data_IF_661955453006
#
_entry.id   IF_661955453006
#
_cell.length_a   1.000
_cell.length_b   1.000
_cell.length_c   1.000
_cell.angle_alpha   90.00
_cell.angle_beta   90.00
_cell.angle_gamma   90.00
#
_symmetry.space_group_name_H-M   'P 1'
#
loop_
_entity.id
_entity.type
_entity.pdbx_description
1 polymer ?
#
# COMPACT_ATOMS: atom_id res chain seq x y z
N UNK A 1 28.42 15.03 -10.83
CA UNK A 1 28.75 13.86 -9.85
C UNK A 1 27.88 12.81 -9.48
N UNK A 2 28.24 11.65 -9.58
CA UNK A 2 27.24 10.75 -9.15
C UNK A 2 27.22 10.47 -7.47
N UNK A 3 25.91 9.72 -7.54
CA UNK A 3 25.59 9.51 -6.24
C UNK A 3 26.55 8.54 -5.58
N UNK A 4 27.05 8.27 -4.36
CA UNK A 4 27.83 6.90 -3.96
C UNK A 4 26.85 5.82 -3.97
N UNK A 5 26.82 4.80 -3.91
CA UNK A 5 26.41 3.34 -3.95
C UNK A 5 26.19 3.37 -2.05
N UNK A 6 26.47 3.56 -1.21
CA UNK A 6 26.16 3.70 0.23
C UNK A 6 25.28 4.68 0.33
N UNK A 7 25.56 5.91 -0.68
CA UNK A 7 24.37 6.62 0.06
C UNK A 7 22.95 6.72 -0.41
N UNK A 8 22.55 6.22 -2.25
CA UNK A 8 21.53 5.78 -2.59
C UNK A 8 21.07 4.60 -1.26
N UNK A 9 21.83 3.62 -0.53
CA UNK A 9 21.23 2.77 0.42
C UNK A 9 20.63 3.55 1.32
N UNK A 10 21.53 4.40 2.00
CA UNK A 10 20.90 5.24 3.24
C UNK A 10 19.68 5.97 2.46
N UNK A 11 19.41 6.58 0.99
CA UNK A 11 18.33 7.25 1.12
C UNK A 11 17.48 6.30 0.82
N UNK A 12 17.33 5.17 -0.15
CA UNK A 12 16.39 4.37 0.16
C UNK A 12 16.06 4.21 1.78
N UNK A 13 16.84 3.75 2.69
CA UNK A 13 16.27 3.67 3.89
C UNK A 13 15.86 4.61 4.36
N UNK A 14 15.90 5.89 3.94
CA UNK A 14 15.30 7.31 4.38
C UNK A 14 14.00 7.68 3.78
N UNK A 15 13.86 6.79 2.46
CA UNK A 15 12.93 6.92 2.11
C UNK A 15 11.54 5.93 2.74
N UNK A 16 12.17 5.08 3.11
CA UNK A 16 11.01 3.47 3.57
C UNK A 16 10.86 3.75 4.82
N UNK A 17 11.61 5.24 5.77
CA UNK A 17 11.19 6.05 6.89
C UNK A 17 9.73 6.86 6.95
N UNK A 18 9.96 7.19 5.65
CA UNK A 18 8.96 8.27 5.62
C UNK A 18 7.46 7.83 5.62
N UNK A 19 7.26 6.77 5.17
CA UNK A 19 6.13 6.01 5.65
C UNK A 19 5.83 5.64 7.24
N UNK A 20 6.51 5.51 7.98
CA UNK A 20 6.37 5.88 9.56
C UNK A 20 5.15 6.39 10.01
N UNK A 21 4.28 5.73 11.18
CA UNK A 21 2.97 6.51 11.74
C UNK A 21 3.58 7.51 12.34
N UNK A 22 4.58 7.80 13.00
CA UNK A 22 5.16 8.53 13.67
C UNK A 22 6.05 9.76 12.66
N UNK A 23 4.92 10.58 12.28
CA UNK A 23 4.83 11.81 11.74
C UNK A 23 6.57 12.48 11.76
N UNK A 24 7.10 13.08 13.21
CA UNK A 24 8.24 13.70 13.59
C UNK A 24 9.77 12.85 12.74
N UNK A 25 9.74 11.32 12.84
CA UNK A 25 10.60 10.07 12.92
C UNK A 25 10.59 10.49 10.89
N UNK A 26 9.23 10.65 10.10
CA UNK A 26 9.08 10.80 8.83
C UNK A 26 9.67 11.84 8.24
N UNK A 27 9.19 13.06 9.10
CA UNK A 27 9.78 14.67 8.59
C UNK A 27 11.54 14.80 8.73
N UNK A 28 11.98 14.03 9.63
CA UNK A 28 13.62 14.00 10.25
C UNK A 28 14.29 13.44 8.61
N UNK A 29 13.24 12.04 8.53
CA UNK A 29 13.85 11.14 7.03
C UNK A 29 13.75 12.08 5.78
N UNK A 30 12.64 12.81 5.64
CA UNK A 30 13.00 13.66 4.18
C UNK A 30 13.74 14.42 4.25
N UNK A 31 14.08 15.34 5.30
CA UNK A 31 14.96 16.28 5.73
C UNK A 31 16.59 15.67 5.39
N UNK A 32 16.94 14.46 6.08
CA UNK A 32 17.82 14.01 5.87
C UNK A 32 18.44 13.48 4.33
N UNK A 33 17.46 12.92 3.72
CA UNK A 33 17.01 12.69 2.18
C UNK A 33 17.48 14.09 1.41
N UNK A 34 16.63 14.95 1.61
CA UNK A 34 17.20 16.40 0.97
C UNK A 34 18.40 16.53 1.50
N UNK A 35 19.14 16.69 2.29
CA UNK A 35 20.72 17.07 2.61
C UNK A 35 21.84 16.08 2.35
N UNK A 36 21.13 14.66 1.75
CA UNK A 36 22.41 13.68 0.68
C UNK A 36 21.63 14.22 -0.74
N UNK A 37 20.64 14.72 -1.16
CA UNK A 37 20.82 15.23 -2.25
C UNK A 37 21.49 16.32 -2.68
N UNK A 38 21.08 17.30 -1.41
CA UNK A 38 22.02 18.82 -1.89
C UNK A 38 23.81 18.59 -1.90
N UNK A 39 24.27 17.83 -1.01
CA UNK A 39 25.52 17.43 -0.95
C UNK A 39 25.77 16.87 -2.14
N UNK A 40 25.16 15.78 -2.85
CA UNK A 40 25.88 15.66 -4.21
C UNK A 40 25.89 16.38 -5.26
N UNK A 41 24.98 17.28 -5.21
CA UNK A 41 24.53 18.06 -6.39
C UNK A 41 23.53 17.68 -7.43
N UNK A 42 22.48 16.88 -7.11
CA UNK A 42 21.83 16.13 -7.49
C UNK A 42 20.47 16.14 -7.46
N UNK A 43 19.52 16.25 -8.63
CA UNK A 43 18.26 16.71 -8.27
C UNK A 43 17.19 15.57 -8.80
N UNK A 44 15.94 15.10 -7.88
CA UNK A 44 15.58 14.28 -7.62
C UNK A 44 14.74 13.33 -8.62
N UNK A 45 15.03 13.92 -9.84
CA UNK A 45 14.70 13.38 -11.68
C UNK A 45 16.00 12.86 -11.50
N UNK A 46 17.23 13.16 -11.86
CA UNK A 46 18.53 12.27 -12.03
C UNK A 46 18.70 11.67 -10.55
N UNK A 47 18.61 11.68 -10.00
CA UNK A 47 18.52 10.66 -8.66
C UNK A 47 18.02 9.38 -9.65
N UNK A 48 16.56 9.13 -9.55
CA UNK A 48 15.61 8.24 -10.25
C UNK A 48 15.89 7.55 -11.58
N UNK A 49 16.42 8.28 -12.49
CA UNK A 49 17.43 8.24 -13.82
C UNK A 49 18.25 7.15 -13.17
N UNK A 50 19.30 7.78 -12.45
CA UNK A 50 20.32 6.52 -11.85
C UNK A 50 20.19 5.26 -11.45
N UNK A 51 19.23 5.67 -10.25
CA UNK A 51 18.39 4.33 -9.41
C UNK A 51 17.96 2.86 -10.41
N UNK A 52 17.42 3.46 -11.72
CA UNK A 52 16.58 2.99 -12.45
C UNK A 52 17.22 2.10 -13.51
N UNK A 53 19.07 2.79 -13.70
CA UNK A 53 20.05 1.94 -14.74
C UNK A 53 20.75 0.88 -13.83
N UNK A 54 21.04 0.93 -12.58
CA UNK A 54 22.07 0.45 -11.85
C UNK A 54 21.65 -1.12 -11.25
N UNK A 55 19.98 -1.24 -11.36
CA UNK A 55 19.36 -2.29 -10.95
C UNK A 55 19.04 -3.97 -11.59
N UNK A 56 19.94 -3.46 -13.41
CA UNK A 56 19.40 -4.42 -14.13
C UNK A 56 20.67 -5.63 -14.29
N UNK A 57 22.05 -5.11 -13.47
CA UNK A 57 22.46 -5.89 -13.66
C UNK A 57 22.85 -7.30 -12.09
N UNK A 58 21.68 -7.98 -11.84
CA UNK A 58 22.21 -8.80 -11.15
C UNK A 58 23.01 -10.32 -11.76
N UNK A 59 24.15 -9.97 -11.82
CA UNK A 59 25.49 -11.09 -11.52
C UNK A 59 24.86 -11.71 -10.48
N UNK A 60 24.33 -13.33 -11.00
CA UNK A 60 23.63 -13.94 -10.61
C UNK A 60 25.19 -14.65 -9.50
N UNK A 61 25.48 -14.47 -8.61
CA UNK A 61 26.94 -14.91 -7.56
C UNK A 61 26.24 -15.83 -6.28
N UNK A 62 26.08 -17.02 -6.64
CA UNK A 62 25.94 -17.52 -5.74
C UNK A 62 26.82 -17.76 -4.30
N UNK A 63 25.98 -17.43 -2.87
CA UNK A 63 26.52 -17.43 -1.42
C UNK A 63 26.39 -16.95 -0.69
N UNK A 64 25.14 -16.68 -0.60
CA UNK A 64 25.01 -16.30 0.83
C UNK A 64 23.59 -16.39 1.70
N UNK A 65 23.56 -18.31 2.53
CA UNK A 65 22.79 -18.68 3.33
C UNK A 65 21.11 -17.55 3.20
N UNK A 66 20.67 -17.91 3.19
CA UNK A 66 19.05 -16.93 3.13
C UNK A 66 18.33 -17.60 4.32
N UNK A 67 18.73 -17.09 5.00
CA UNK A 67 17.45 -17.43 6.38
C UNK A 67 16.48 -16.17 6.42
N UNK A 68 16.51 -15.60 5.73
CA UNK A 68 14.81 -14.61 5.26
C UNK A 68 14.10 -15.53 4.88
N UNK A 69 13.39 -15.86 5.60
CA UNK A 69 11.81 -16.43 4.57
C UNK A 69 11.13 -15.53 4.16
N UNK A 70 11.21 -15.74 2.31
CA UNK A 70 10.88 -15.20 2.07
C UNK A 70 9.61 -14.67 2.13
N UNK A 71 9.04 -13.66 2.58
CA UNK A 71 7.40 -12.60 2.62
C UNK A 71 7.27 -12.35 0.82
N UNK A 72 7.25 -13.43 0.42
CA UNK A 72 6.53 -12.92 -0.58
C UNK A 72 5.02 -12.11 -0.20
N UNK A 73 4.73 -11.14 -0.55
CA UNK A 73 3.28 -10.89 -0.21
C UNK A 73 2.77 -12.16 -1.35
N UNK A 74 1.56 -12.61 -0.51
CA UNK A 74 0.90 -13.66 -0.89
C UNK A 74 -0.05 -12.60 -1.18
N UNK A 75 -0.55 -11.82 -2.68
CA UNK A 75 -1.25 -11.55 -3.29
C UNK A 75 -2.39 -12.85 -2.76
N UNK A 76 -3.52 -12.50 -2.46
CA UNK A 76 -4.42 -13.42 -2.15
C UNK A 76 -4.69 -13.97 -3.37
N UNK A 77 -3.90 -15.22 -4.06
CA UNK A 77 -4.23 -16.08 -5.34
C UNK A 77 -5.68 -15.99 -5.23
N UNK A 78 -6.67 -15.51 -6.59
CA UNK A 78 -7.63 -14.97 -6.75
C UNK A 78 -8.78 -16.04 -6.45
N UNK A 79 -9.62 -15.55 -5.28
CA UNK A 79 -10.30 -16.37 -4.56
C UNK A 79 -11.16 -17.21 -5.13
N UNK A 80 -10.65 -18.92 -5.41
CA UNK A 80 -11.36 -19.54 -6.16
C UNK A 80 -12.75 -19.55 -5.46
N UNK A 81 -13.45 -19.31 -6.96
CA UNK A 81 -14.67 -18.89 -7.21
C UNK A 81 -16.37 -20.01 -6.40
N UNK A 82 -16.03 -19.42 -5.08
CA UNK A 82 -17.10 -20.69 -4.00
C UNK A 82 -17.99 -19.68 -4.39
N UNK A 83 -19.13 -20.45 -5.26
CA UNK A 83 -20.10 -20.22 -5.93
C UNK A 83 -21.16 -19.20 -4.90
N UNK A 84 -21.36 -18.38 -3.97
CA UNK A 84 -21.95 -17.73 -3.15
C UNK A 84 -21.91 -16.20 -4.07
N UNK A 85 -22.30 -16.17 -4.72
CA UNK A 85 -22.57 -14.72 -5.34
C UNK A 85 -23.63 -14.28 -4.78
N UNK A 86 -23.67 -13.47 -3.61
CA UNK A 86 -24.15 -12.45 -3.28
C UNK A 86 -24.80 -11.36 -4.03
N UNK A 87 -25.80 -11.65 -4.50
CA UNK A 87 -26.00 -10.68 -5.38
C UNK A 87 -26.22 -8.86 -5.10
N UNK A 88 -25.76 -8.12 -5.94
CA UNK A 88 -25.58 -6.78 -6.02
C UNK A 88 -26.36 -6.14 -5.09
N UNK A 89 -27.57 -6.54 -4.88
CA UNK A 89 -28.85 -5.49 -4.11
C UNK A 89 -28.06 -6.15 -2.64
N UNK A 90 -27.87 -6.89 -2.24
CA UNK A 90 -27.43 -7.54 -1.14
C UNK A 90 -26.38 -6.73 0.17
N UNK A 91 -25.61 -6.05 -0.85
CA UNK A 91 -23.94 -5.87 -0.57
C UNK A 91 -24.01 -3.75 -0.77
N UNK A 92 -25.34 -3.49 -1.59
CA UNK A 92 -25.17 -2.17 -1.29
C UNK A 92 -26.21 -1.35 -0.32
N UNK A 93 -27.08 -2.17 0.55
CA UNK A 93 -28.03 -1.50 1.55
C UNK A 93 -27.16 -1.34 2.29
N UNK A 94 -26.14 -2.56 3.09
CA UNK A 94 -25.28 -2.63 4.46
C UNK A 94 -23.83 -1.66 4.21
N UNK A 95 -23.98 -1.42 2.75
CA UNK A 95 -22.49 -0.63 2.55
C UNK A 95 -23.13 1.12 2.77
N UNK A 96 -24.71 1.36 2.59
CA UNK A 96 -24.89 2.81 2.13
C UNK A 96 -25.36 2.96 3.69
N UNK A 97 -25.50 2.32 4.50
CA UNK A 97 -26.47 2.23 5.97
C UNK A 97 -25.12 2.48 6.90
N UNK A 98 -23.78 2.01 6.59
CA UNK A 98 -22.31 2.00 6.78
C UNK A 98 -21.83 3.70 6.62
N UNK A 99 -22.12 3.94 5.45
CA UNK A 99 -21.76 5.18 4.93
C UNK A 99 -22.31 6.45 6.18
N UNK A 100 -23.58 6.36 5.53
CA UNK A 100 -24.88 7.33 6.72
C UNK A 100 -24.40 7.44 8.08
N UNK A 101 -23.87 6.31 8.63
CA UNK A 101 -23.16 6.53 10.35
C UNK A 101 -22.20 6.50 10.50
N UNK A 102 -21.26 6.96 9.42
CA UNK A 102 -19.35 6.91 9.79
C UNK A 102 -18.82 8.32 9.40
N UNK A 103 -18.08 8.92 9.95
CA UNK A 103 -17.52 10.04 9.17
C UNK A 103 -16.05 9.85 9.35
N UNK A 104 -15.46 10.69 8.91
CA UNK A 104 -13.73 10.77 8.53
C UNK A 104 -13.18 9.94 7.27
N UNK A 105 -12.32 9.30 8.06
CA UNK A 105 -11.42 8.31 7.05
C UNK A 105 -11.73 7.05 6.35
N UNK A 106 -13.08 6.62 7.51
CA UNK A 106 -13.49 5.19 7.24
C UNK A 106 -14.56 5.15 6.50
N UNK A 107 -15.30 6.60 6.34
CA UNK A 107 -16.23 6.99 5.11
C UNK A 107 -15.28 6.66 3.89
N UNK A 108 -14.04 7.31 3.97
CA UNK A 108 -13.23 7.67 2.64
C UNK A 108 -13.00 5.85 1.69
N UNK A 109 -12.96 5.48 3.31
CA UNK A 109 -12.56 3.58 2.76
C UNK A 109 -14.06 2.65 2.27
N UNK A 110 -15.31 3.32 2.71
CA UNK A 110 -16.64 2.91 2.05
C UNK A 110 -16.72 3.21 0.64
N UNK A 111 -16.49 4.67 0.45
CA UNK A 111 -16.84 5.27 -0.71
C UNK A 111 -16.15 4.18 -1.90
N UNK A 112 -14.53 4.33 -1.40
CA UNK A 112 -13.50 3.71 -2.08
C UNK A 112 -14.07 1.93 -3.14
N UNK A 113 -14.56 1.44 -1.49
CA UNK A 113 -15.44 0.20 -1.85
C UNK A 113 -16.91 0.44 -2.86
N UNK A 114 -17.74 0.84 -2.59
CA UNK A 114 -18.82 1.83 -3.20
C UNK A 114 -17.88 1.88 -4.64
N UNK A 115 -17.30 2.52 -5.21
CA UNK A 115 -16.68 2.71 -6.46
C UNK A 115 -16.18 1.62 -7.18
N UNK A 116 -15.39 1.15 -6.49
CA UNK A 116 -15.02 -0.90 -7.01
C UNK A 116 -15.73 -1.18 -7.32
N UNK A 117 -16.92 -1.31 -6.62
CA UNK A 117 -18.10 -2.37 -6.81
C UNK A 117 -18.77 -1.66 -7.88
N UNK A 118 -19.15 -0.70 -7.99
CA UNK A 118 -20.01 -0.05 -9.24
C UNK A 118 -19.05 -0.34 -10.23
N UNK A 119 -17.85 -0.29 -10.92
CA UNK A 119 -16.40 0.02 -11.72
C UNK A 119 -16.48 -1.66 -12.24
N UNK A 120 -16.07 -2.32 -11.25
CA UNK A 120 -15.81 -3.49 -10.75
C UNK A 120 -16.64 -5.04 -11.08
N UNK A 121 -17.99 -4.58 -10.58
CA UNK A 121 -18.98 -5.63 -10.13
C UNK A 121 -18.70 -6.85 -9.57
N UNK A 122 -17.24 -6.64 -8.44
CA UNK A 122 -17.11 -7.35 -7.54
C UNK A 122 -16.58 -6.67 -6.25
N UNK A 123 -16.36 -7.25 -5.27
CA UNK A 123 -15.50 -7.26 -4.00
C UNK A 123 -14.65 -8.38 -3.41
N UNK A 124 -13.87 -8.31 -2.90
CA UNK A 124 -13.09 -9.53 -1.91
C UNK A 124 -13.87 -9.67 -0.92
N UNK A 125 -13.96 -11.10 -0.45
CA UNK A 125 -14.82 -11.71 0.67
C UNK A 125 -14.55 -10.62 1.93
N UNK A 126 -13.14 -10.67 2.42
CA UNK A 126 -12.52 -9.38 3.46
C UNK A 126 -12.88 -7.86 3.18
N UNK A 127 -13.51 -7.54 2.15
CA UNK A 127 -14.17 -6.40 1.65
C UNK A 127 -15.49 -6.67 2.16
N UNK A 128 -16.36 -7.53 1.42
CA UNK A 128 -17.31 -7.82 2.50
C UNK A 128 -17.86 -7.78 3.40
N UNK A 129 -17.16 -8.93 4.22
CA UNK A 129 -16.88 -9.25 5.64
C UNK A 129 -16.81 -7.73 6.45
N UNK A 130 -15.77 -6.91 6.05
CA UNK A 130 -16.02 -5.73 6.37
C UNK A 130 -16.90 -4.64 6.29
N UNK A 131 -17.75 -4.54 5.16
CA UNK A 131 -18.90 -4.01 5.02
C UNK A 131 -20.05 -4.45 6.11
N UNK A 132 -19.83 -6.01 6.45
CA UNK A 132 -21.08 -6.10 6.92
C UNK A 132 -21.06 -5.93 8.40
N UNK A 133 -19.98 -6.28 8.83
CA UNK A 133 -19.50 -5.89 9.96
C UNK A 133 -19.07 -4.67 10.52
N UNK A 134 -19.52 -3.57 9.58
CA UNK A 134 -19.31 -2.23 9.68
C UNK A 134 -21.24 -1.85 9.96
N UNK A 135 -21.83 -2.20 9.02
CA UNK A 135 -22.94 -2.22 9.26
C UNK A 135 -23.74 -2.73 10.16
N UNK A 136 -23.25 -4.01 10.76
CA UNK A 136 -24.17 -4.68 11.89
C UNK A 136 -23.26 -3.73 13.28
N UNK A 137 -22.10 -2.97 13.37
CA UNK A 137 -21.45 -1.90 14.52
C UNK A 137 -22.68 -0.60 14.28
N UNK A 138 -23.17 0.05 13.67
CA UNK A 138 -23.90 1.16 12.88
C UNK A 138 -25.54 0.73 13.33
N UNK A 139 -25.56 -0.59 13.69
CA UNK A 139 -27.12 -1.34 13.71
C UNK A 139 -28.07 -1.86 12.62
N UNK A 140 -26.98 -2.28 11.50
CA UNK A 140 -28.01 -2.77 10.56
C UNK A 140 -28.46 -4.38 11.00
N UNK A 141 -29.45 -4.57 11.29
CA UNK A 141 -30.36 -5.97 11.47
C UNK A 141 -30.94 -6.26 9.88
N UNK A 142 -30.46 -7.00 9.03
CA UNK A 142 -30.13 -7.69 7.65
C UNK A 142 -32.06 -7.99 7.42
#
# INVERSE_FOLDING_TARGET
MAINAKEISQFKKLMMMTTSDNDPEALIAIRKANTILKNNKVNWDELFKQVNFNSLSVKNTHGFRDSYKSYSPKYPSEPKTSSNRTTSSDILKPLQFAMDRCEGSFYDFLESLKYQFQNKGWLSEAQVAAIMKSAVRSGWRG
#
